data_IF_495477920856
#
_entry.id   IF_495477920856
#
_cell.length_a   1.000
_cell.length_b   1.000
_cell.length_c   1.000
_cell.angle_alpha   90.00
_cell.angle_beta   90.00
_cell.angle_gamma   90.00
#
_symmetry.space_group_name_H-M   'P 1'
#
loop_
_entity.id
_entity.type
_entity.pdbx_description
1 polymer ?
#
# COMPACT_ATOMS: atom_id res chain seq x y z
N UNK A 1 7.82 6.41 4.78
CA UNK A 1 6.69 4.94 5.88
C UNK A 1 8.29 4.57 6.13
N UNK A 2 8.41 4.53 7.51
CA UNK A 2 9.82 4.33 8.47
C UNK A 2 9.60 2.89 8.21
N UNK A 3 8.87 2.28 8.16
CA UNK A 3 8.57 0.41 7.52
C UNK A 3 9.16 -0.47 6.53
N UNK A 4 8.75 0.44 5.51
CA UNK A 4 9.41 0.27 3.96
C UNK A 4 11.09 0.24 3.77
N UNK A 5 11.33 1.55 4.55
CA UNK A 5 12.94 1.68 4.69
C UNK A 5 13.56 0.24 5.64
N UNK A 6 12.98 -0.07 6.28
CA UNK A 6 13.74 -1.00 7.62
C UNK A 6 13.23 -2.13 6.68
N UNK A 7 12.36 -2.07 5.53
CA UNK A 7 12.46 -3.37 5.03
C UNK A 7 13.28 -3.84 4.01
N UNK A 8 13.57 -2.56 3.48
CA UNK A 8 14.65 -2.39 2.14
C UNK A 8 15.92 -2.53 2.55
N UNK A 9 16.29 -1.84 3.89
CA UNK A 9 17.88 -2.33 4.27
C UNK A 9 17.85 -3.35 5.38
N UNK A 10 17.12 -4.73 4.83
CA UNK A 10 16.97 -5.83 5.41
C UNK A 10 17.24 -5.79 7.00
N UNK A 11 16.64 -4.95 7.82
CA UNK A 11 16.64 -4.71 9.52
C UNK A 11 15.35 -4.88 9.89
N UNK A 12 14.76 -5.97 9.29
CA UNK A 12 12.90 -6.17 10.01
C UNK A 12 12.91 -6.92 11.67
N UNK A 13 14.21 -7.27 12.19
CA UNK A 13 14.37 -7.55 13.37
C UNK A 13 13.70 -6.83 14.58
N UNK A 14 14.25 -5.29 13.78
CA UNK A 14 13.61 -3.98 14.60
C UNK A 14 12.39 -3.72 15.08
N UNK A 15 11.39 -4.69 14.31
CA UNK A 15 10.20 -4.25 13.86
C UNK A 15 9.45 -5.53 14.89
N UNK A 16 10.07 -6.48 15.50
CA UNK A 16 9.58 -7.73 15.98
C UNK A 16 9.74 -7.13 17.63
N UNK A 17 8.19 -7.73 18.18
CA UNK A 17 8.12 -7.83 19.28
C UNK A 17 9.80 -8.64 20.25
N UNK A 18 9.49 -7.78 21.27
CA UNK A 18 10.36 -8.57 22.30
C UNK A 18 10.26 -9.89 22.64
N UNK A 19 9.10 -9.65 23.34
CA UNK A 19 8.61 -11.22 23.59
C UNK A 19 8.62 -12.30 23.08
N UNK A 20 8.28 -12.13 21.80
CA UNK A 20 8.86 -13.34 20.60
C UNK A 20 10.14 -13.88 20.69
N UNK A 21 11.69 -13.36 21.22
CA UNK A 21 12.45 -13.42 21.36
C UNK A 21 12.62 -13.77 19.87
N UNK A 22 13.31 -15.02 19.79
CA UNK A 22 13.29 -15.87 18.52
C UNK A 22 12.64 -17.05 18.60
N UNK A 23 11.54 -16.74 19.10
CA UNK A 23 11.04 -18.03 18.40
C UNK A 23 9.77 -17.18 17.06
N UNK A 24 10.29 -17.16 16.09
CA UNK A 24 10.02 -16.68 14.61
C UNK A 24 11.09 -17.33 13.55
N UNK A 25 10.10 -17.41 12.40
CA UNK A 25 10.91 -17.42 10.97
C UNK A 25 11.17 -16.00 10.75
N UNK A 26 12.39 -16.16 10.31
CA UNK A 26 12.91 -14.68 9.08
C UNK A 26 11.92 -14.79 8.13
N UNK A 27 11.59 -15.69 7.23
CA UNK A 27 11.15 -15.59 6.02
C UNK A 27 9.08 -15.17 6.33
N UNK A 28 8.64 -16.17 7.43
CA UNK A 28 7.19 -15.26 7.73
C UNK A 28 7.45 -13.97 8.39
N UNK A 29 8.51 -13.57 8.72
CA UNK A 29 8.51 -12.08 9.11
C UNK A 29 8.75 -11.16 7.88
N UNK A 30 8.61 -11.52 6.83
CA UNK A 30 9.36 -10.79 5.67
C UNK A 30 7.67 -10.87 5.15
N UNK A 31 7.70 -12.09 4.55
CA UNK A 31 6.17 -12.05 4.26
C UNK A 31 5.44 -10.97 4.89
N UNK A 32 5.03 -11.27 6.39
CA UNK A 32 4.20 -10.76 7.02
C UNK A 32 4.13 -8.64 6.69
N UNK A 33 5.82 -8.57 6.73
CA UNK A 33 5.99 -7.15 6.37
C UNK A 33 5.44 -6.69 5.35
N UNK A 34 5.65 -7.68 4.39
CA UNK A 34 5.24 -7.66 2.76
C UNK A 34 3.54 -7.40 2.63
N UNK A 35 2.92 -8.37 3.92
CA UNK A 35 1.41 -8.25 3.54
C UNK A 35 0.82 -7.13 4.03
N UNK A 36 1.09 -6.45 5.14
CA UNK A 36 1.08 -5.18 6.57
C UNK A 36 1.28 -3.83 4.88
N UNK A 37 2.81 -3.81 4.70
CA UNK A 37 2.79 -2.73 3.48
C UNK A 37 1.96 -2.77 2.38
N UNK A 38 1.56 -3.86 1.96
CA UNK A 38 0.41 -3.61 1.04
C UNK A 38 -0.50 -3.20 1.48
N UNK A 39 -1.52 -3.70 2.65
CA UNK A 39 -2.56 -2.81 3.77
C UNK A 39 -2.47 -1.24 3.97
N UNK A 40 -1.31 -0.92 3.98
CA UNK A 40 -1.37 0.71 4.74
C UNK A 40 -1.18 1.25 3.57
N UNK A 41 -1.04 0.97 2.62
CA UNK A 41 -0.72 1.80 1.03
C UNK A 41 -1.63 2.85 0.90
N UNK A 42 -1.07 4.26 1.12
CA UNK A 42 -1.52 5.38 0.94
C UNK A 42 -2.94 5.69 0.54
N UNK A 43 -2.91 5.32 -1.09
CA UNK A 43 -4.04 5.50 -1.92
C UNK A 43 -5.13 4.00 -1.40
N UNK A 44 -6.23 4.06 -0.95
CA UNK A 44 -7.21 3.13 -0.41
C UNK A 44 -7.49 1.96 -1.66
N UNK A 45 -7.12 2.57 -2.99
CA UNK A 45 -7.24 1.96 -4.27
C UNK A 45 -6.36 0.82 -4.87
N UNK A 46 -5.44 0.79 -3.63
CA UNK A 46 -4.04 0.06 -4.24
C UNK A 46 -4.27 -1.04 -2.90
N UNK A 47 -4.84 -0.48 -2.00
CA UNK A 47 -4.54 -2.09 -0.56
C UNK A 47 -5.63 -3.28 -1.22
N UNK A 48 -4.67 -4.32 -0.69
CA UNK A 48 -5.76 -5.77 -0.98
C UNK A 48 -7.18 -5.49 -0.25
N UNK A 49 -7.88 -6.47 -1.24
CA UNK A 49 -9.11 -6.77 -0.29
C UNK A 49 -8.69 -7.32 0.43
N UNK A 50 -9.64 -7.38 2.08
CA UNK A 50 -9.36 -9.03 3.01
C UNK A 50 -9.55 -10.29 2.50
N UNK A 51 -9.73 -10.64 1.84
CA UNK A 51 -9.96 -11.79 1.18
C UNK A 51 -8.63 -12.46 -0.05
N UNK A 52 -8.25 -11.47 -0.40
CA UNK A 52 -6.89 -11.32 -0.99
C UNK A 52 -5.43 -11.61 -0.14
N UNK A 53 -5.81 -10.63 0.92
CA UNK A 53 -4.74 -10.62 2.36
C UNK A 53 -5.15 -12.15 3.30
N UNK A 54 -6.60 -12.86 3.26
CA UNK A 54 -6.12 -14.35 3.69
C UNK A 54 -5.97 -15.05 2.62
N UNK A 55 -5.98 -15.17 1.40
CA UNK A 55 -5.11 -15.71 0.41
C UNK A 55 -3.63 -16.08 0.92
N UNK A 56 -2.97 -14.73 0.63
CA UNK A 56 -1.94 -14.34 0.97
C UNK A 56 -0.94 -14.96 2.20
N UNK A 57 -1.79 -14.74 3.19
CA UNK A 57 -1.39 -15.56 4.76
C UNK A 57 -0.88 -16.88 4.50
N UNK A 58 -2.57 -17.30 3.77
CA UNK A 58 -2.20 -19.00 3.15
C UNK A 58 -1.09 -19.66 2.20
N UNK A 59 -0.49 -18.52 2.08
CA UNK A 59 0.65 -18.84 1.47
C UNK A 59 0.52 -18.86 -0.64
N UNK A 60 -0.66 -17.93 -1.32
CA UNK A 60 -0.69 -17.93 -2.18
C UNK A 60 -0.60 -16.36 -2.56
N UNK A 61 0.06 -15.99 -3.64
CA UNK A 61 -0.34 -14.24 -4.67
C UNK A 61 0.77 -14.00 -4.03
N UNK A 62 1.00 -13.42 -2.60
CA UNK A 62 1.90 -12.53 -1.83
C UNK A 62 3.01 -12.12 -2.84
N UNK A 63 3.67 -12.90 -3.53
CA UNK A 63 4.56 -12.54 -4.90
C UNK A 63 4.06 -11.68 -5.61
N UNK A 64 3.48 -11.81 -6.65
CA UNK A 64 2.61 -11.36 -7.61
C UNK A 64 2.14 -10.41 -7.23
N UNK A 65 1.42 -9.95 -6.23
CA UNK A 65 0.99 -8.86 -5.77
C UNK A 65 2.17 -7.63 -5.15
N UNK A 66 3.28 -8.36 -4.55
CA UNK A 66 3.97 -7.62 -4.08
C UNK A 66 4.96 -6.82 -5.45
N UNK A 67 5.02 -7.30 -6.34
CA UNK A 67 5.97 -6.89 -7.49
C UNK A 67 5.14 -6.14 -8.23
N UNK A 68 3.67 -6.03 -8.56
CA UNK A 68 3.04 -5.25 -9.01
C UNK A 68 2.99 -3.66 -7.61
N UNK A 69 2.49 -4.08 -6.71
CA UNK A 69 2.79 -3.10 -5.97
C UNK A 69 4.32 -1.72 -6.60
N UNK A 70 5.23 -2.65 -6.20
CA UNK A 70 6.45 -1.95 -6.66
C UNK A 70 6.62 -1.03 -8.35
N UNK A 71 6.01 -1.70 -8.82
CA UNK A 71 5.82 -1.20 -10.28
C UNK A 71 5.15 0.37 -10.11
N UNK A 72 3.64 0.33 -9.41
CA UNK A 72 2.99 1.62 -9.58
C UNK A 72 3.79 2.59 -8.45
N UNK A 73 5.03 2.72 -7.59
CA UNK A 73 5.35 3.35 -7.07
C UNK A 73 6.55 4.37 -7.72
N UNK A 74 6.95 3.20 -8.58
CA UNK A 74 7.99 3.91 -9.31
C UNK A 74 7.82 5.18 -10.84
N UNK A 75 6.78 5.03 -10.71
CA UNK A 75 5.63 5.61 -11.93
C UNK A 75 5.41 7.38 -11.43
N UNK A 76 5.26 7.34 -10.00
CA UNK A 76 4.32 8.48 -9.75
C UNK A 76 5.06 9.66 -9.43
N UNK A 77 6.09 9.99 -9.39
CA UNK A 77 7.44 10.95 -8.84
C UNK A 77 7.50 12.09 -9.70
N UNK A 78 6.68 12.19 -10.95
CA UNK A 78 6.89 13.32 -12.17
C UNK A 78 5.57 13.93 -12.53
N UNK A 79 4.45 14.20 -11.65
CA UNK A 79 3.59 15.11 -12.46
C UNK A 79 3.23 16.02 -11.56
N UNK A 80 3.94 16.73 -10.70
CA UNK A 80 2.97 17.53 -9.92
C UNK A 80 3.28 18.99 -10.94
N UNK A 81 2.67 19.80 -10.69
CA UNK A 81 2.27 20.87 -11.89
C UNK A 81 1.90 20.71 -13.31
N UNK A 82 0.53 21.17 -13.63
CA UNK A 82 0.02 22.05 -14.81
C UNK A 82 -1.32 21.58 -15.19
N UNK A 83 -2.38 23.03 -14.28
CA UNK A 83 -3.30 23.40 -15.68
C UNK A 83 -4.77 22.97 -15.81
N UNK A 84 -5.82 23.56 -14.83
CA UNK A 84 -7.18 23.46 -15.06
C UNK A 84 -7.81 23.44 -16.72
N UNK A 85 -8.10 22.33 -17.19
CA UNK A 85 -9.45 23.04 -18.52
C UNK A 85 -10.74 21.77 -18.02
N UNK A 86 -11.81 22.45 -18.50
CA UNK A 86 -12.76 21.58 -18.23
C UNK A 86 -13.21 20.76 -19.33
N UNK A 87 -14.08 19.18 -19.17
CA UNK A 87 -14.89 19.22 -20.26
C UNK A 87 -14.82 17.82 -20.61
N UNK A 88 -15.58 16.75 -19.88
CA UNK A 88 -16.29 15.73 -20.60
C UNK A 88 -15.92 14.50 -21.54
N UNK A 89 -15.07 13.61 -21.68
CA UNK A 89 -15.63 12.68 -22.48
C UNK A 89 -15.48 11.38 -21.81
N UNK A 90 -16.22 10.27 -22.82
CA UNK A 90 -16.59 8.93 -22.10
C UNK A 90 -15.20 8.03 -22.47
N UNK A 91 -15.25 6.90 -22.13
CA UNK A 91 -14.38 5.74 -23.02
C UNK A 91 -12.73 5.84 -22.79
N UNK A 92 -12.43 4.83 -21.92
CA UNK A 92 -10.92 4.31 -22.54
C UNK A 92 -10.04 3.88 -20.34
N UNK A 93 -9.82 3.22 -19.99
CA UNK A 93 -8.51 2.68 -19.12
C UNK A 93 -7.76 3.44 -18.18
N UNK A 94 -7.31 2.94 -17.06
CA UNK A 94 -5.99 3.26 -16.23
C UNK A 94 -6.08 5.03 -16.00
N UNK A 95 -5.80 4.89 -14.59
CA UNK A 95 -5.75 6.13 -13.98
C UNK A 95 -7.10 7.21 -13.35
N UNK A 96 -8.32 6.43 -11.99
CA UNK A 96 -8.84 7.53 -11.68
C UNK A 96 -7.92 7.81 -10.56
N UNK A 97 -7.26 8.56 -9.82
CA UNK A 97 -6.73 8.71 -8.33
C UNK A 97 -7.91 9.98 -7.96
N UNK A 98 -8.65 9.19 -7.00
CA UNK A 98 -9.40 9.57 -6.43
C UNK A 98 -9.69 11.50 -5.39
N UNK A 99 -9.57 12.59 -5.86
CA UNK A 99 -9.52 13.73 -5.30
C UNK A 99 -10.29 13.31 -3.89
N UNK A 100 -9.85 13.51 -2.61
CA UNK A 100 -10.33 13.85 -1.35
C UNK A 100 -10.24 15.23 -1.20
N UNK A 101 -11.78 15.70 -1.36
CA UNK A 101 -12.27 17.05 -0.66
C UNK A 101 -12.32 16.56 0.57
N UNK A 102 -11.91 17.63 1.48
CA UNK A 102 -12.62 17.62 2.83
C UNK A 102 -13.89 17.86 3.35
N UNK A 103 -14.61 16.95 3.90
CA UNK A 103 -15.73 16.91 4.55
C UNK A 103 -15.96 17.84 5.84
N UNK A 104 -16.65 19.05 5.10
CA UNK A 104 -17.20 20.78 5.91
C UNK A 104 -17.95 19.63 6.92
N UNK A 105 -17.82 19.39 8.31
CA UNK A 105 -19.20 19.29 9.10
C UNK A 105 -19.66 20.54 9.53
N UNK A 106 -20.51 20.71 8.94
CA UNK A 106 -21.40 21.86 9.55
C UNK A 106 -21.54 21.82 10.95
N UNK A 107 -21.20 23.45 11.30
CA UNK A 107 -20.97 23.36 13.24
C UNK A 107 -22.64 23.13 14.01
N UNK A 108 -22.58 23.58 14.82
CA UNK A 108 -24.51 23.08 15.57
C UNK A 108 -25.13 24.62 15.27
N UNK A 109 -26.68 23.64 15.26
CA UNK A 109 -27.62 24.39 14.89
C UNK A 109 -27.99 25.53 16.01
#
# INVERSE_FOLDING_TARGET
MQVKKIHQEKKLDILVDKDLKNNYDLIELEEIVQVALLCTQYLPGHRPKMSEVVRMLEGDGLVERWETSQKVDSSKYRTQELSSSERFSDLTDDSIVINVQAIELSGPR
#
